data_IF_273777100884
#
_entry.id   IF_273777100884
#
_cell.length_a   1.000
_cell.length_b   1.000
_cell.length_c   1.000
_cell.angle_alpha   90.00
_cell.angle_beta   90.00
_cell.angle_gamma   90.00
#
_symmetry.space_group_name_H-M   'P 1'
#
loop_
_entity.id
_entity.type
_entity.pdbx_description
1 polymer ?
#
# COMPACT_ATOMS: atom_id res chain seq x y z
N UNK A 1 2.27 29.33 9.85
CA UNK A 1 0.59 29.28 10.48
C UNK A 1 1.14 27.97 11.59
N UNK A 2 0.42 28.09 12.61
CA UNK A 2 0.70 27.36 14.02
C UNK A 2 -0.59 26.02 13.41
N UNK A 3 -0.30 24.82 13.71
CA UNK A 3 -1.79 23.79 13.36
C UNK A 3 -3.14 24.11 14.28
N UNK A 4 -3.03 25.14 15.09
CA UNK A 4 -4.17 25.80 15.49
C UNK A 4 -4.95 26.32 14.45
N UNK A 5 -4.48 27.00 13.87
CA UNK A 5 -5.21 28.46 12.29
C UNK A 5 -5.68 27.17 11.36
N UNK A 6 -5.42 25.52 11.32
CA UNK A 6 -5.67 24.93 9.82
C UNK A 6 -6.77 24.77 10.29
N UNK A 7 -7.73 24.62 9.36
CA UNK A 7 -9.51 24.49 8.77
C UNK A 7 -9.03 22.83 8.97
N UNK A 8 -10.00 22.21 10.33
CA UNK A 8 -10.28 20.80 10.43
C UNK A 8 -11.56 20.40 9.49
N UNK A 9 -11.84 19.37 8.95
CA UNK A 9 -12.86 18.55 8.40
C UNK A 9 -14.24 18.31 9.86
N UNK A 10 -15.32 19.19 9.57
CA UNK A 10 -16.20 18.11 10.75
C UNK A 10 -16.29 17.12 11.25
N UNK A 11 -16.72 16.43 11.72
CA UNK A 11 -16.75 15.13 12.25
C UNK A 11 -17.84 14.50 11.66
N UNK A 12 -18.80 15.40 11.49
CA UNK A 12 -20.24 15.02 10.90
C UNK A 12 -19.66 14.38 9.68
N UNK A 13 -18.79 15.23 8.49
CA UNK A 13 -18.43 14.24 7.05
C UNK A 13 -17.49 13.40 7.16
N UNK A 14 -17.03 12.90 8.31
CA UNK A 14 -16.04 11.39 8.74
C UNK A 14 -17.06 10.59 8.84
N UNK A 15 -16.88 9.38 7.97
CA UNK A 15 -17.55 8.63 7.69
C UNK A 15 -17.93 7.49 9.60
N UNK A 16 -19.40 7.59 9.63
CA UNK A 16 -19.73 6.69 10.77
C UNK A 16 -18.99 5.60 11.45
N UNK A 17 -18.63 4.83 10.81
CA UNK A 17 -17.34 3.73 11.24
C UNK A 17 -16.40 3.97 11.62
N UNK A 18 -15.59 4.87 11.25
CA UNK A 18 -14.40 5.56 11.45
C UNK A 18 -14.25 6.99 12.27
N UNK A 19 -15.30 7.68 12.15
CA UNK A 19 -15.34 8.79 13.23
C UNK A 19 -14.85 8.51 15.13
N UNK A 20 -15.22 7.46 15.49
CA UNK A 20 -14.62 7.16 16.73
C UNK A 20 -13.36 7.15 16.77
N UNK A 21 -12.44 6.42 15.84
CA UNK A 21 -11.27 6.96 15.91
C UNK A 21 -11.02 8.19 15.46
N UNK A 22 -11.56 8.67 14.78
CA UNK A 22 -10.74 10.58 14.81
C UNK A 22 -11.07 11.00 16.00
N UNK A 23 -12.14 11.08 16.17
CA UNK A 23 -12.57 11.88 17.93
C UNK A 23 -11.65 11.45 18.63
N UNK A 24 -10.96 10.16 18.97
CA UNK A 24 -10.15 9.88 19.71
C UNK A 24 -8.54 10.47 19.89
N UNK A 25 -8.47 10.03 18.15
CA UNK A 25 -7.33 10.97 18.17
C UNK A 25 -7.18 12.57 17.81
N UNK A 26 -8.00 13.28 17.89
CA UNK A 26 -8.16 14.78 18.25
C UNK A 26 -8.15 14.97 19.42
N UNK A 27 -8.87 13.98 20.20
CA UNK A 27 -8.66 14.03 21.64
C UNK A 27 -7.66 14.63 22.28
N UNK A 28 -6.79 13.07 21.65
CA UNK A 28 -5.48 12.84 22.68
C UNK A 28 -4.46 13.93 21.85
N UNK A 29 -4.91 15.16 21.29
CA UNK A 29 -3.55 16.35 20.98
C UNK A 29 -3.43 16.13 19.38
N UNK A 30 -4.28 15.08 18.62
CA UNK A 30 -3.48 14.74 17.41
C UNK A 30 -2.31 14.55 17.10
N UNK A 31 -1.29 13.96 18.17
CA UNK A 31 -0.22 13.53 17.47
C UNK A 31 -0.12 12.14 16.79
N UNK A 32 0.87 12.59 15.69
CA UNK A 32 0.78 11.85 14.31
C UNK A 32 2.22 11.46 14.44
N UNK A 33 2.96 10.78 13.02
CA UNK A 33 4.09 9.77 13.04
C UNK A 33 5.35 11.17 12.93
N UNK A 34 5.33 12.33 13.06
CA UNK A 34 6.14 13.39 13.00
C UNK A 34 6.52 13.75 14.37
N UNK A 35 5.63 13.91 15.06
CA UNK A 35 5.52 14.15 16.53
C UNK A 35 6.26 13.74 17.60
N UNK A 36 6.42 12.46 17.58
CA UNK A 36 6.68 11.63 18.41
C UNK A 36 8.46 11.89 18.43
N UNK A 37 9.20 11.20 19.28
CA UNK A 37 10.12 11.61 19.88
C UNK A 37 11.35 10.80 19.19
N UNK A 38 11.05 10.14 18.47
CA UNK A 38 12.51 9.37 17.68
C UNK A 38 11.68 8.59 16.45
N UNK A 39 11.86 8.41 15.13
CA UNK A 39 11.73 7.64 14.13
C UNK A 39 11.18 5.99 14.89
N UNK A 40 12.21 5.37 15.54
CA UNK A 40 12.03 3.86 16.66
C UNK A 40 10.38 4.00 16.74
N UNK A 41 10.08 5.06 18.43
CA UNK A 41 8.83 5.02 18.99
C UNK A 41 7.82 5.30 17.72
N UNK A 42 7.46 6.15 16.31
CA UNK A 42 6.83 6.31 15.43
C UNK A 42 6.41 4.74 15.20
N UNK A 43 7.55 4.11 14.92
CA UNK A 43 7.56 2.45 14.23
C UNK A 43 6.70 1.55 15.73
N UNK A 44 7.22 2.07 16.65
CA UNK A 44 6.79 1.08 17.61
C UNK A 44 4.79 1.13 17.89
N UNK A 45 4.58 2.75 18.03
CA UNK A 45 3.36 3.59 17.63
C UNK A 45 2.84 3.20 16.78
N UNK A 46 3.24 2.64 15.73
CA UNK A 46 2.09 2.15 14.29
C UNK A 46 1.93 0.77 14.63
N UNK A 47 2.77 0.07 14.63
CA UNK A 47 2.72 -1.22 15.17
C UNK A 47 1.42 -1.76 16.52
N UNK A 48 1.32 -1.12 17.70
CA UNK A 48 1.05 -1.21 18.26
C UNK A 48 -0.81 -0.41 18.12
N UNK A 49 -0.51 0.39 17.22
CA UNK A 49 -2.15 0.97 17.00
C UNK A 49 -2.46 0.04 15.87
N UNK A 50 -1.78 -1.03 14.74
CA UNK A 50 -2.57 -1.86 13.92
C UNK A 50 -2.58 -2.88 15.36
N UNK A 51 -2.11 -3.60 15.95
CA UNK A 51 -2.22 -4.27 16.79
C UNK A 51 -3.70 -3.99 17.87
N UNK A 52 -4.07 -2.52 17.81
CA UNK A 52 -5.29 -2.62 18.75
C UNK A 52 -6.52 -2.32 17.79
N UNK A 53 -6.23 -1.87 16.63
CA UNK A 53 -7.72 -1.53 15.97
C UNK A 53 -8.10 -2.59 14.44
N UNK A 54 -6.48 -3.37 14.33
CA UNK A 54 -6.79 -4.30 12.98
C UNK A 54 -7.82 -5.45 13.53
N UNK A 55 -7.83 -6.24 12.51
CA UNK A 55 -8.81 -7.56 12.30
C UNK A 55 -8.25 -8.53 13.32
N UNK A 56 -9.44 -9.43 13.44
CA UNK A 56 -8.49 -10.80 14.12
C UNK A 56 -8.04 -11.56 13.15
N UNK A 57 -6.96 -11.79 13.79
CA UNK A 57 -6.09 -13.15 12.55
C UNK A 57 -6.81 -14.08 12.60
N UNK A 58 -7.16 -14.19 11.49
CA UNK A 58 -7.54 -15.52 10.45
C UNK A 58 -6.49 -16.63 10.78
N UNK A 59 -6.43 -18.23 10.36
CA UNK A 59 -5.97 -18.98 10.39
C UNK A 59 -5.74 -19.65 9.64
N UNK A 60 -4.33 -19.35 8.92
CA UNK A 60 -3.25 -19.49 7.45
C UNK A 60 -2.77 -20.73 7.62
N UNK A 61 -2.88 -22.37 6.94
CA UNK A 61 -2.27 -22.97 6.61
C UNK A 61 -0.76 -23.46 7.23
N UNK A 62 -0.23 -22.63 6.59
CA UNK A 62 1.02 -21.62 6.49
C UNK A 62 1.72 -20.66 6.86
N UNK A 63 2.23 -20.23 7.84
CA UNK A 63 3.12 -18.81 7.77
C UNK A 63 4.38 -18.94 7.76
N UNK A 64 5.08 -18.43 7.14
CA UNK A 64 6.61 -18.83 6.88
C UNK A 64 7.37 -17.56 6.82
N UNK A 65 8.36 -17.16 7.56
CA UNK A 65 9.65 -16.39 7.41
C UNK A 65 10.35 -16.70 6.85
N UNK A 66 11.07 -16.24 5.97
CA UNK A 66 11.98 -16.36 4.31
C UNK A 66 13.78 -15.19 4.91
N UNK A 67 14.54 -15.47 5.30
CA UNK A 67 15.28 -14.57 4.76
C UNK A 67 16.10 -14.22 3.88
N UNK A 68 16.13 -13.21 3.31
CA UNK A 68 16.67 -12.95 1.92
C UNK A 68 17.89 -11.98 1.59
N UNK A 69 19.09 -12.23 3.13
CA UNK A 69 19.67 -11.76 3.10
C UNK A 69 19.60 -10.04 3.62
N UNK A 70 19.35 -9.37 3.04
CA UNK A 70 19.14 -7.83 3.59
C UNK A 70 17.90 -6.97 4.02
N UNK A 71 17.24 -7.95 3.50
CA UNK A 71 15.45 -8.16 3.76
C UNK A 71 15.32 -9.66 3.77
N UNK A 72 13.72 -9.46 4.81
CA UNK A 72 12.64 -10.88 4.54
C UNK A 72 11.41 -10.60 4.24
N UNK A 73 10.63 -11.85 3.46
CA UNK A 73 9.67 -11.99 3.14
C UNK A 73 8.51 -13.11 4.13
N UNK A 74 7.67 -12.29 4.41
CA UNK A 74 6.84 -13.66 5.15
C UNK A 74 5.71 -14.01 4.16
N UNK A 75 5.58 -15.75 4.14
CA UNK A 75 4.44 -16.00 3.05
C UNK A 75 3.73 -16.84 3.71
N UNK A 76 2.52 -16.48 3.44
CA UNK A 76 1.32 -17.08 4.01
C UNK A 76 0.50 -17.73 2.88
N UNK A 77 0.50 -19.22 3.23
CA UNK A 77 0.37 -20.27 2.06
C UNK A 77 -1.24 -20.51 2.95
N UNK A 78 -2.76 -20.34 2.49
CA UNK A 78 -3.67 -20.47 2.39
C UNK A 78 -3.88 -22.24 2.31
N UNK A 79 -3.17 -22.69 1.51
CA UNK A 79 -3.23 -24.14 0.72
C UNK A 79 -2.96 -25.36 1.66
N UNK A 80 -3.61 -26.34 1.86
CA UNK A 80 -3.28 -27.47 2.87
C UNK A 80 -2.46 -28.01 1.84
N UNK A 81 -2.92 -27.98 0.82
CA UNK A 81 -2.22 -29.22 -0.29
C UNK A 81 -1.64 -28.52 -1.66
N UNK A 82 -0.36 -28.41 -2.21
CA UNK A 82 -0.22 -27.70 -3.05
C UNK A 82 -0.88 -28.91 -4.33
N UNK A 83 -1.27 -28.72 -5.61
CA UNK A 83 -1.96 -29.13 -6.30
C UNK A 83 -1.41 -28.75 -7.92
N UNK A 84 -0.37 -27.88 -7.97
CA UNK A 84 0.13 -27.33 -9.15
C UNK A 84 0.21 -25.55 -9.16
N UNK A 85 0.83 -25.28 -10.39
CA UNK A 85 0.88 -24.14 -10.43
C UNK A 85 -0.10 -22.85 -10.08
N UNK A 86 -0.16 -22.07 -8.52
CA UNK A 86 -0.61 -21.18 -8.15
C UNK A 86 -0.37 -20.10 -8.48
N UNK A 87 -1.08 -18.96 -8.70
CA UNK A 87 -0.53 -17.33 -8.79
C UNK A 87 -0.37 -16.63 -7.38
N UNK A 88 0.46 -15.75 -7.45
CA UNK A 88 1.29 -15.24 -6.13
C UNK A 88 0.81 -13.92 -5.72
N UNK A 89 0.34 -13.55 -4.80
CA UNK A 89 0.09 -12.40 -4.26
C UNK A 89 1.19 -11.79 -4.35
N UNK A 90 2.12 -10.36 -4.57
CA UNK A 90 3.11 -9.69 -3.49
C UNK A 90 2.61 -9.01 -3.00
N UNK A 91 2.78 -8.33 -1.60
CA UNK A 91 2.12 -7.28 -1.21
C UNK A 91 3.22 -6.82 -0.44
N UNK A 92 3.26 -5.39 -0.38
CA UNK A 92 4.34 -4.25 -0.27
C UNK A 92 3.28 -3.89 1.36
N UNK A 93 3.97 -3.06 2.25
CA UNK A 93 3.09 -2.57 3.25
C UNK A 93 3.66 -1.12 2.86
N UNK A 94 2.50 -1.00 3.63
CA UNK A 94 2.39 1.09 3.68
C UNK A 94 3.55 1.47 5.26
N UNK A 95 3.00 2.44 5.05
CA UNK A 95 3.52 3.62 5.83
C UNK A 95 5.40 4.43 5.83
N UNK A 96 4.56 5.36 4.56
CA UNK A 96 5.58 6.13 3.71
C UNK A 96 6.72 5.58 3.88
N UNK A 97 7.40 4.40 3.52
CA UNK A 97 9.00 4.21 3.19
C UNK A 97 9.27 4.05 4.58
N UNK A 98 9.24 4.48 5.58
CA UNK A 98 9.58 5.01 6.73
C UNK A 98 9.55 4.22 8.20
N UNK A 99 8.17 3.93 8.28
CA UNK A 99 7.26 2.97 9.47
C UNK A 99 6.52 1.46 8.55
N UNK A 100 6.11 0.53 9.35
CA UNK A 100 5.82 -0.37 8.65
C UNK A 100 6.35 -1.55 8.84
N UNK A 101 6.18 -3.12 9.12
CA UNK A 101 6.33 -4.33 8.72
C UNK A 101 5.58 -5.25 8.47
N UNK A 102 5.92 -7.12 8.76
CA UNK A 102 5.15 -7.44 8.62
C UNK A 102 3.89 -7.65 9.49
N UNK A 103 4.44 -7.35 10.80
CA UNK A 103 3.40 -7.24 11.97
C UNK A 103 2.38 -5.98 11.83
N UNK A 104 2.43 -5.10 11.30
CA UNK A 104 1.66 -4.41 11.20
C UNK A 104 0.49 -4.83 10.13
N UNK A 105 1.01 -5.66 9.07
CA UNK A 105 -0.15 -6.09 7.78
C UNK A 105 -0.37 -7.62 8.01
N UNK A 106 0.15 -8.21 8.64
CA UNK A 106 -0.06 -9.86 9.12
C UNK A 106 -1.84 -10.32 8.80
N UNK A 107 -2.50 -9.24 9.42
CA UNK A 107 -3.88 -9.47 9.85
C UNK A 107 -4.46 -9.46 8.07
N UNK A 108 -4.19 -8.22 7.66
CA UNK A 108 -4.34 -7.86 6.14
C UNK A 108 -4.35 -9.00 5.39
N UNK A 109 -2.76 -9.45 5.08
CA UNK A 109 -2.21 -10.56 4.48
C UNK A 109 -3.03 -11.82 4.79
N UNK A 110 -3.28 -12.18 5.91
CA UNK A 110 -3.92 -13.27 6.48
C UNK A 110 -5.58 -13.33 5.95
N UNK A 111 -6.21 -11.81 6.25
CA UNK A 111 -7.37 -12.11 5.59
C UNK A 111 -7.51 -12.09 4.01
N UNK A 112 -6.77 -11.31 3.71
CA UNK A 112 -6.77 -11.74 1.72
C UNK A 112 -6.52 -12.79 1.55
N UNK A 113 -5.06 -14.06 2.11
CA UNK A 113 -4.26 -15.07 1.40
C UNK A 113 -6.29 -16.22 1.46
N UNK A 114 -6.83 -16.30 2.95
CA UNK A 114 -8.47 -16.79 3.12
C UNK A 114 -9.10 -16.68 2.06
N UNK A 115 -9.38 -15.24 1.89
CA UNK A 115 -10.39 -14.54 0.45
C UNK A 115 -10.14 -15.17 -0.28
N UNK A 116 -8.88 -14.82 -0.93
CA UNK A 116 -8.48 -15.23 -2.27
C UNK A 116 -8.11 -16.79 -2.58
N UNK A 117 -7.43 -17.47 -1.56
CA UNK A 117 -7.24 -19.03 -1.54
C UNK A 117 -5.64 -19.04 -2.29
N UNK A 118 -5.19 -17.95 -2.09
CA UNK A 118 -3.88 -17.95 -2.68
C UNK A 118 -2.66 -17.51 -1.57
N UNK A 119 -1.46 -18.03 -2.43
CA UNK A 119 -0.62 -17.40 -1.07
C UNK A 119 0.11 -16.04 -1.38
N UNK A 120 0.53 -15.02 -0.47
CA UNK A 120 0.90 -13.86 -0.35
C UNK A 120 2.32 -14.38 0.15
N UNK A 121 3.38 -13.46 -0.38
CA UNK A 121 4.25 -12.97 -0.05
C UNK A 121 5.07 -11.49 0.04
N UNK A 122 4.45 -11.33 1.37
CA UNK A 122 4.44 -10.38 2.06
C UNK A 122 6.20 -9.72 2.47
N UNK A 123 6.28 -8.27 1.64
CA UNK A 123 8.03 -7.80 1.80
C UNK A 123 8.18 -7.04 3.18
N UNK A 124 9.18 -7.70 3.99
CA UNK A 124 9.68 -6.76 4.63
C UNK A 124 10.67 -5.91 4.35
N UNK A 125 10.58 -4.45 3.04
CA UNK A 125 11.61 -4.33 2.82
C UNK A 125 12.29 -3.39 3.62
N UNK A 126 13.06 -2.81 3.03
CA UNK A 126 14.40 -1.65 4.16
C UNK A 126 13.76 -0.37 4.06
N UNK A 127 13.73 0.22 5.33
CA UNK A 127 12.59 1.28 5.76
C UNK A 127 14.04 2.27 5.57
N UNK A 128 13.37 3.48 5.18
CA UNK A 128 14.15 5.40 5.94
C UNK A 128 14.21 5.75 7.03
N UNK A 129 15.21 6.26 7.49
CA UNK A 129 15.89 6.81 7.25
C UNK A 129 17.42 6.02 7.19
N UNK A 130 17.61 4.48 7.18
CA UNK A 130 18.87 3.93 7.71
C UNK A 130 19.14 3.36 5.94
N UNK A 131 17.53 3.28 5.44
CA UNK A 131 17.59 2.55 3.75
C UNK A 131 17.16 3.66 3.09
N UNK A 132 17.25 4.54 2.53
CA UNK A 132 16.70 5.39 1.86
C UNK A 132 16.16 4.98 0.52
N UNK A 133 15.42 5.60 -0.83
CA UNK A 133 15.33 5.08 -1.92
C UNK A 133 16.66 4.99 -2.86
N UNK A 134 16.80 4.14 -3.39
CA UNK A 134 15.70 3.66 -3.89
C UNK A 134 15.61 1.81 -2.95
N UNK A 135 16.30 1.53 -2.22
CA UNK A 135 16.42 0.73 -1.07
C UNK A 135 15.21 -0.24 -0.84
N UNK A 136 14.14 -0.10 -0.60
CA UNK A 136 12.57 -0.48 -0.68
C UNK A 136 12.42 -0.54 -1.94
N UNK A 137 12.02 -0.34 -3.05
CA UNK A 137 11.96 -0.38 -3.97
C UNK A 137 12.98 -2.00 -4.91
N UNK A 138 14.20 -2.04 -4.65
CA UNK A 138 15.25 -2.64 -5.17
C UNK A 138 14.71 -3.95 -3.96
N UNK A 139 14.65 -3.95 -2.79
CA UNK A 139 13.96 -5.03 -2.17
C UNK A 139 12.96 -5.58 -2.43
N UNK A 140 12.13 -5.28 -3.11
CA UNK A 140 10.34 -5.50 -3.74
C UNK A 140 10.75 -6.23 -5.17
N UNK A 141 11.46 -5.69 -6.02
CA UNK A 141 12.27 -6.19 -7.58
C UNK A 141 12.85 -7.65 -6.85
N UNK A 142 13.80 -7.37 -5.87
CA UNK A 142 14.65 -8.80 -5.62
C UNK A 142 13.16 -10.37 -4.86
N UNK A 143 12.34 -9.93 -4.08
CA UNK A 143 11.25 -10.54 -3.96
C UNK A 143 11.03 -10.91 -4.93
N UNK A 144 10.39 -10.15 -6.22
CA UNK A 144 9.64 -11.12 -7.08
C UNK A 144 10.55 -11.90 -7.53
N UNK A 145 12.15 -11.73 -7.75
CA UNK A 145 12.72 -12.26 -8.62
C UNK A 145 12.95 -13.80 -7.39
N UNK A 146 13.27 -13.94 -6.32
CA UNK A 146 13.01 -14.61 -5.50
C UNK A 146 11.29 -15.52 -5.77
N UNK A 147 10.18 -14.78 -5.51
CA UNK A 147 9.31 -16.10 -6.20
C UNK A 147 9.28 -16.53 -7.27
N UNK A 148 9.93 -16.50 -8.43
CA UNK A 148 10.35 -16.81 -9.61
C UNK A 148 11.27 -18.02 -9.41
N UNK A 149 12.28 -18.45 -8.95
CA UNK A 149 13.01 -18.73 -8.39
C UNK A 149 12.57 -19.76 -7.17
N UNK A 150 11.79 -19.53 -6.65
CA UNK A 150 10.90 -20.36 -5.63
C UNK A 150 9.75 -21.38 -6.61
N UNK A 151 9.52 -20.60 -7.59
CA UNK A 151 8.11 -21.21 -8.17
C UNK A 151 8.34 -23.00 -8.31
N UNK A 152 8.90 -23.58 -8.55
CA UNK A 152 8.53 -25.08 -8.84
C UNK A 152 8.77 -25.72 -7.35
N UNK A 153 9.36 -25.39 -6.22
CA UNK A 153 9.39 -25.55 -4.97
C UNK A 153 8.39 -25.35 -4.67
N UNK A 154 7.42 -24.35 -4.79
CA UNK A 154 6.37 -23.89 -3.64
C UNK A 154 4.92 -24.03 -4.84
N UNK A 155 4.92 -24.59 -5.52
CA UNK A 155 3.92 -24.60 -6.65
C UNK A 155 3.46 -23.42 -7.35
N UNK A 156 4.33 -22.08 -7.46
CA UNK A 156 3.73 -21.30 -7.74
C UNK A 156 4.28 -21.06 -9.44
N UNK A 157 3.08 -20.06 -9.77
CA UNK A 157 3.14 -19.65 -11.15
C UNK A 157 3.63 -18.13 -11.62
N UNK A 158 4.75 -18.11 -11.71
CA UNK A 158 5.67 -16.36 -11.95
C UNK A 158 5.13 -15.91 -13.18
N UNK A 159 4.49 -16.48 -14.12
CA UNK A 159 3.84 -15.65 -15.30
C UNK A 159 2.04 -15.05 -14.50
N UNK A 160 1.39 -15.41 -13.19
CA UNK A 160 0.09 -14.94 -12.30
C UNK A 160 0.49 -14.47 -11.50
N UNK A 161 1.52 -12.93 -11.66
CA UNK A 161 1.73 -11.88 -10.25
C UNK A 161 0.98 -11.41 -10.16
N UNK A 162 0.05 -11.07 -8.62
CA UNK A 162 -1.05 -10.20 -8.38
C UNK A 162 0.02 -9.31 -7.79
N UNK A 163 0.57 -7.61 -7.88
CA UNK A 163 0.94 -6.64 -6.79
C UNK A 163 -0.04 -6.06 -6.11
N UNK A 164 0.09 -5.84 -4.71
CA UNK A 164 -0.74 -5.54 -3.91
C UNK A 164 -0.23 -4.24 -2.90
N UNK A 165 -0.53 -3.25 -2.48
CA UNK A 165 0.33 -2.80 -1.35
C UNK A 165 -0.88 -1.31 -0.78
N UNK A 166 -0.64 -0.69 0.05
CA UNK A 166 -1.62 0.34 0.64
C UNK A 166 -0.30 1.47 0.95
N UNK A 167 -1.01 2.46 0.39
CA UNK A 167 -0.26 4.18 0.79
C UNK A 167 1.33 3.65 -0.09
N UNK A 168 2.19 4.27 0.66
CA UNK A 168 3.80 3.84 0.16
C UNK A 168 3.81 2.68 -0.51
N UNK A 169 3.46 1.47 -0.03
CA UNK A 169 3.46 0.09 -1.01
C UNK A 169 2.60 -0.10 -1.84
N UNK A 170 1.23 0.75 -1.96
CA UNK A 170 0.82 1.09 -2.69
C UNK A 170 1.41 1.41 -4.30
N UNK A 171 1.96 2.08 -4.07
CA UNK A 171 3.46 3.38 -5.15
C UNK A 171 4.58 2.24 -5.45
N UNK A 172 4.79 1.15 -3.97
CA UNK A 172 6.08 0.33 -4.73
C UNK A 172 5.05 -1.04 -5.66
N UNK A 173 3.51 -1.49 -5.70
CA UNK A 173 3.06 -2.01 -5.69
C UNK A 173 2.87 -1.73 -7.18
N UNK A 174 2.60 -0.24 -7.46
CA UNK A 174 2.80 0.69 -8.95
C UNK A 174 3.59 0.00 -9.61
N UNK A 175 4.97 0.19 -8.85
CA UNK A 175 6.53 0.71 -9.48
C UNK A 175 6.80 -0.86 -10.26
N UNK A 176 6.24 -2.17 -9.29
CA UNK A 176 6.40 -3.59 -9.71
C UNK A 176 5.79 -3.36 -10.95
N UNK A 177 4.35 -2.77 -11.11
CA UNK A 177 3.88 -3.34 -12.48
C UNK A 177 4.09 -2.85 -13.93
N UNK A 178 4.99 -1.28 -13.39
CA UNK A 178 4.63 -0.53 -14.33
C UNK A 178 6.63 -0.12 -15.06
N UNK A 179 6.98 -0.05 -14.03
CA UNK A 179 8.46 0.71 -14.11
C UNK A 179 8.96 -0.51 -15.33
N UNK A 180 10.22 -0.14 -15.74
CA UNK A 180 10.66 -0.65 -16.74
C UNK A 180 11.94 -1.46 -16.09
N UNK A 181 11.92 -0.76 -15.06
CA UNK A 181 13.80 -1.18 -14.17
C UNK A 181 13.28 -2.09 -12.89
N UNK A 182 11.79 -2.28 -12.66
CA UNK A 182 11.37 -2.72 -11.80
C UNK A 182 11.00 -4.20 -12.29
N UNK A 183 11.20 -4.51 -13.50
CA UNK A 183 10.57 -5.68 -14.24
C UNK A 183 11.21 -7.14 -13.99
N UNK A 184 11.33 -8.21 -13.57
CA UNK A 184 12.23 -9.40 -13.74
C UNK A 184 11.77 -10.07 -14.90
N UNK A 185 12.76 -10.78 -15.58
CA UNK A 185 12.72 -11.50 -16.73
C UNK A 185 12.09 -13.23 -15.61
N UNK A 186 11.17 -14.03 -16.79
CA UNK A 186 10.65 -15.16 -16.41
C UNK A 186 9.04 -14.48 -15.25
N UNK A 187 9.18 -13.62 -14.92
CA UNK A 187 7.51 -13.29 -14.02
C UNK A 187 6.78 -12.19 -14.92
N UNK A 188 5.30 -12.22 -14.85
CA UNK A 188 4.54 -11.52 -15.29
C UNK A 188 3.24 -10.93 -14.35
N UNK A 189 3.35 -9.28 -13.82
CA UNK A 189 2.33 -8.87 -13.62
C UNK A 189 0.97 -8.99 -14.38
N UNK A 190 -0.12 -9.59 -13.71
CA UNK A 190 -1.43 -10.03 -14.64
C UNK A 190 -2.40 -9.09 -13.74
N UNK A 191 -2.32 -8.19 -13.00
CA UNK A 191 -3.14 -7.57 -12.03
C UNK A 191 -2.61 -7.00 -10.91
N UNK A 192 -3.29 -5.52 -10.55
CA UNK A 192 -2.29 -4.57 -9.33
C UNK A 192 -3.55 -4.03 -9.05
N UNK A 193 -3.55 -3.97 -6.93
CA UNK A 193 -4.68 -3.58 -6.34
C UNK A 193 -3.90 -2.16 -5.17
N UNK A 194 -4.51 -1.56 -5.81
CA UNK A 194 -3.67 0.01 -4.92
C UNK A 194 -4.90 0.49 -3.70
N UNK A 195 -4.35 0.31 -2.63
CA UNK A 195 -5.52 0.86 -1.25
C UNK A 195 -4.31 1.98 -1.12
N UNK A 196 -5.62 3.63 -1.19
CA UNK A 196 -5.04 4.42 -1.35
C UNK A 196 -3.11 4.89 -1.45
N UNK A 197 -2.94 4.33 -2.68
CA UNK A 197 -1.74 4.44 -2.82
C UNK A 197 -0.88 5.84 -3.06
N UNK A 198 0.60 6.01 -2.39
CA UNK A 198 1.54 7.30 -3.11
C UNK A 198 1.53 7.24 -4.39
N UNK A 199 1.32 8.04 -5.04
CA UNK A 199 1.70 7.96 -6.73
C UNK A 199 2.05 9.15 -7.44
N UNK A 200 2.03 10.36 -6.50
CA UNK A 200 3.18 11.11 -7.33
C UNK A 200 3.86 12.04 -6.03
N UNK A 201 4.95 11.71 -5.49
CA UNK A 201 5.74 12.55 -4.68
C UNK A 201 6.28 13.95 -5.60
N UNK A 202 6.38 13.97 -6.51
CA UNK A 202 6.58 15.41 -7.39
C UNK A 202 6.27 16.63 -7.15
N UNK A 203 4.76 16.40 -6.85
CA UNK A 203 4.22 17.63 -6.65
C UNK A 203 3.18 17.17 -5.75
N UNK A 204 2.46 18.04 -4.92
CA UNK A 204 1.27 17.89 -4.09
C UNK A 204 0.07 18.73 -4.49
N UNK A 205 -0.90 17.68 -4.64
CA UNK A 205 -2.39 17.29 -4.99
C UNK A 205 -2.90 18.45 -4.32
N UNK A 206 -4.28 19.05 -4.26
CA UNK A 206 -5.37 19.65 -3.89
C UNK A 206 -5.69 19.03 -2.51
N UNK A 207 -5.26 17.43 -2.45
CA UNK A 207 -5.98 16.76 -1.07
C UNK A 207 -4.56 17.09 -0.09
N UNK A 208 -3.15 17.57 -0.54
CA UNK A 208 -2.92 18.13 0.51
C UNK A 208 -2.72 19.26 1.22
N UNK A 209 -3.76 20.43 0.23
CA UNK A 209 -4.17 21.51 1.24
C UNK A 209 -5.35 21.39 1.69
N UNK A 210 -6.48 20.44 1.47
CA UNK A 210 -7.23 19.69 2.11
C UNK A 210 -7.37 18.85 3.42
N UNK A 211 -6.03 18.70 3.53
CA UNK A 211 -6.05 17.56 4.69
C UNK A 211 -4.77 17.88 5.01
N UNK A 212 -4.82 18.88 5.69
CA UNK A 212 -3.30 19.71 6.32
C UNK A 212 -3.66 19.44 8.18
N UNK A 213 -4.86 18.96 9.09
CA UNK A 213 -4.97 18.87 10.29
C UNK A 213 -5.94 17.98 10.54
N UNK A 214 -6.22 17.67 11.52
CA UNK A 214 -6.95 16.63 12.08
C UNK A 214 -7.58 15.08 12.02
N UNK A 215 -6.11 14.65 11.32
CA UNK A 215 -5.91 12.69 11.12
C UNK A 215 -4.71 12.42 10.83
N UNK A 216 -4.55 11.79 11.44
CA UNK A 216 -3.14 10.54 11.66
C UNK A 216 -2.41 11.07 10.34
N UNK A 217 -3.02 11.20 8.90
CA UNK A 217 -2.28 10.97 7.82
C UNK A 217 -2.64 12.67 7.44
N UNK A 218 -1.76 13.38 7.48
CA UNK A 218 -1.63 14.77 6.89
C UNK A 218 -0.59 15.23 5.46
N UNK A 219 -0.66 16.26 4.71
CA UNK A 219 0.35 16.89 4.37
C UNK A 219 1.41 16.78 5.06
N UNK A 220 1.36 17.52 6.29
CA UNK A 220 2.80 17.68 6.95
C UNK A 220 3.55 16.21 7.41
N UNK A 221 2.53 15.08 7.72
CA UNK A 221 3.32 13.42 7.63
C UNK A 221 3.96 13.44 6.25
N UNK A 222 3.12 13.53 4.98
CA UNK A 222 3.35 13.00 4.08
C UNK A 222 5.33 13.46 3.50
N UNK A 223 4.93 15.07 3.63
CA UNK A 223 6.31 15.94 3.45
C UNK A 223 7.53 15.28 4.76
N UNK A 224 6.99 14.89 5.78
CA UNK A 224 8.29 14.17 6.73
C UNK A 224 8.56 12.30 6.13
N UNK A 225 7.39 12.01 6.03
CA UNK A 225 8.00 10.94 4.94
C UNK A 225 8.89 10.74 3.82
N UNK A 226 8.45 11.62 2.92
CA UNK A 226 9.46 12.17 1.88
C UNK A 226 10.74 12.61 2.23
N UNK A 227 11.14 13.60 2.99
CA UNK A 227 12.44 13.67 3.80
C UNK A 227 13.13 12.66 4.30
N UNK A 228 12.54 11.86 4.86
CA UNK A 228 12.89 10.65 5.48
C UNK A 228 13.54 9.38 4.15
N UNK A 229 13.05 9.22 3.29
CA UNK A 229 13.17 8.47 2.68
C UNK A 229 13.81 8.57 1.28
N UNK A 230 13.60 10.01 0.60
CA UNK A 230 14.38 10.20 -0.34
C UNK A 230 15.26 11.69 -0.21
N UNK A 231 16.69 11.18 -0.42
CA UNK A 231 18.10 11.95 -0.30
C UNK A 231 17.78 13.21 -1.11
N UNK A 232 18.00 12.77 -2.35
CA UNK A 232 17.95 13.53 -3.14
C UNK A 232 16.56 14.08 -4.00
N UNK A 233 15.99 15.39 -3.56
CA UNK A 233 15.08 15.67 -4.21
C UNK A 233 14.62 15.60 -5.97
N UNK A 234 15.70 15.58 -6.44
CA UNK A 234 15.72 15.07 -8.21
C UNK A 234 15.38 14.11 -8.46
N UNK A 235 14.86 13.33 -7.50
CA UNK A 235 14.60 11.69 -7.73
C UNK A 235 13.22 11.53 -7.33
N UNK A 236 12.11 12.80 -6.56
CA UNK A 236 11.18 12.57 -6.47
C UNK A 236 10.15 12.59 -8.00
N UNK A 237 10.79 12.73 -9.38
CA UNK A 237 10.06 12.41 -10.78
C UNK A 237 10.49 11.01 -10.84
N UNK A 238 11.19 10.04 -10.30
CA UNK A 238 11.27 9.13 -10.66
C UNK A 238 10.35 8.19 -10.93
N UNK A 239 9.72 7.37 -11.92
CA UNK A 239 8.88 6.58 -12.40
C UNK A 239 8.82 5.96 -11.31
N UNK A 240 9.30 5.59 -10.38
CA UNK A 240 8.98 4.67 -9.53
C UNK A 240 8.38 5.04 -8.15
N UNK A 241 8.78 6.15 -7.86
CA UNK A 241 8.36 7.43 -6.61
C UNK A 241 6.87 7.87 -7.40
N UNK A 242 6.91 8.49 -8.78
CA UNK A 242 5.89 9.12 -8.78
C UNK A 242 5.03 8.36 -10.42
N UNK A 243 4.51 7.42 -10.37
CA UNK A 243 4.32 6.55 -11.67
C UNK A 243 3.31 7.63 -12.27
N UNK A 244 2.42 8.48 -11.50
CA UNK A 244 1.13 9.26 -12.14
C UNK A 244 2.06 10.61 -12.84
N UNK A 245 3.21 11.45 -12.56
CA UNK A 245 3.66 12.20 -13.60
C UNK A 245 4.56 11.62 -14.44
N UNK A 246 5.23 10.23 -14.23
CA UNK A 246 5.54 9.32 -15.28
C UNK A 246 4.39 9.30 -16.68
N UNK A 247 2.98 8.53 -15.85
CA UNK A 247 2.17 9.01 -17.00
C UNK A 247 1.40 9.92 -17.79
N UNK A 248 1.43 11.21 -16.83
CA UNK A 248 1.41 12.09 -17.68
C UNK A 248 2.49 12.70 -18.42
N UNK A 249 3.60 12.95 -18.51
CA UNK A 249 4.61 12.82 -19.15
C UNK A 249 4.43 11.83 -20.49
N UNK A 250 3.53 10.48 -20.60
CA UNK A 250 3.34 10.16 -21.61
C UNK A 250 4.93 8.81 -21.80
N UNK A 251 5.11 9.13 -20.66
CA UNK A 251 6.66 8.41 -21.05
C UNK A 251 5.99 6.38 -20.28
N UNK A 252 4.73 6.20 -20.62
CA UNK A 252 4.24 4.61 -20.14
C UNK A 252 2.75 5.02 -20.75
N UNK A 253 2.75 4.72 -22.57
CA UNK A 253 1.87 4.72 -23.27
C UNK A 253 1.12 3.48 -23.06
N UNK A 254 1.69 2.34 -23.10
CA UNK A 254 1.30 1.20 -23.23
C UNK A 254 0.26 0.39 -22.21
N UNK A 255 -0.72 -0.38 -22.67
CA UNK A 255 -1.92 -1.04 -21.28
C UNK A 255 -1.17 -1.80 -20.80
N UNK A 256 -1.64 -1.30 -19.50
CA UNK A 256 -0.59 -1.57 -17.81
C UNK A 256 -1.73 -2.74 -17.40
N UNK A 257 -1.11 -3.86 -16.13
CA UNK A 257 -1.43 -4.40 -15.93
C UNK A 257 -3.13 -4.16 -14.91
N UNK A 258 -4.82 -4.80 -15.58
CA UNK A 258 -6.13 -4.39 -14.85
C UNK A 258 -5.39 -3.78 -13.43
N UNK A 259 -6.46 -2.89 -12.69
CA UNK A 259 -6.34 -1.81 -11.69
C UNK A 259 -7.23 -2.13 -10.82
N UNK A 260 -7.16 -2.64 -9.68
CA UNK A 260 -8.12 -1.87 -8.61
C UNK A 260 -7.63 -1.20 -7.60
N UNK A 261 -8.40 0.39 -7.65
CA UNK A 261 -7.67 1.88 -6.73
C UNK A 261 -8.86 2.15 -5.79
N UNK A 262 -8.59 1.82 -4.69
CA UNK A 262 -9.17 2.58 -3.91
C UNK A 262 -8.85 4.21 -3.49
N UNK A 263 -10.04 5.12 -3.31
CA UNK A 263 -9.51 6.43 -3.01
C UNK A 263 -10.06 6.79 -2.18
N UNK A 264 -9.32 7.86 -0.95
CA UNK A 264 -9.93 8.09 -0.23
C UNK A 264 -10.57 9.46 0.31
N UNK A 265 -11.39 10.22 0.14
CA UNK A 265 -11.67 11.66 0.27
C UNK A 265 -11.03 12.77 1.02
N UNK A 266 -10.94 12.23 2.76
CA UNK A 266 -10.39 12.64 3.76
C UNK A 266 -8.75 12.19 3.72
N UNK A 267 -8.50 12.30 2.87
CA UNK A 267 -6.48 11.63 2.56
C UNK A 267 -6.41 12.50 1.43
N UNK A 268 -4.95 13.55 1.92
CA UNK A 268 -4.15 13.88 1.32
C UNK A 268 -3.67 13.69 -0.36
N UNK A 269 -3.55 11.66 -0.16
CA UNK A 269 -3.43 10.93 -1.53
C UNK A 269 -4.47 10.79 -2.05
N UNK A 270 -5.53 10.98 -2.04
CA UNK A 270 -6.99 10.71 -2.66
C UNK A 270 -6.92 11.08 -3.72
N UNK A 271 -6.70 12.55 -4.11
CA UNK A 271 -6.66 13.22 -4.95
C UNK A 271 -5.88 12.79 -6.69
N UNK A 272 -5.11 12.32 -6.06
CA UNK A 272 -3.85 11.55 -7.45
C UNK A 272 -4.38 9.95 -6.98
N UNK A 273 -4.77 9.73 -6.97
CA UNK A 273 -5.90 7.97 -7.11
C UNK A 273 -7.02 8.08 -7.70
N UNK A 274 -7.60 9.38 -7.90
CA UNK A 274 -8.40 9.25 -8.76
C UNK A 274 -7.89 9.83 -9.98
N UNK A 275 -6.78 10.55 -9.96
CA UNK A 275 -6.05 10.83 -11.16
C UNK A 275 -5.65 9.89 -12.17
N UNK A 276 -4.60 9.35 -11.54
CA UNK A 276 -3.69 7.83 -11.90
C UNK A 276 -4.93 6.81 -12.52
N UNK A 277 -6.19 6.84 -11.47
CA UNK A 277 -7.11 5.82 -12.37
C UNK A 277 -7.24 6.51 -13.93
N UNK A 278 -7.80 8.02 -14.06
CA UNK A 278 -7.97 8.72 -14.91
C UNK A 278 -6.74 8.39 -15.84
N UNK A 279 -5.58 8.63 -15.80
CA UNK A 279 -4.87 8.89 -16.45
C UNK A 279 -4.61 7.14 -17.27
N UNK A 280 -4.66 5.96 -16.19
CA UNK A 280 -4.61 4.62 -17.01
C UNK A 280 -5.35 3.85 -17.52
N UNK A 281 -6.85 4.75 -17.40
CA UNK A 281 -7.88 4.30 -18.44
C UNK A 281 -7.55 4.84 -19.50
N UNK A 282 -6.98 5.99 -19.80
CA UNK A 282 -6.37 6.40 -21.42
C UNK A 282 -5.19 5.70 -21.99
N UNK A 283 -4.65 5.04 -21.51
CA UNK A 283 -4.11 4.02 -22.24
C UNK A 283 -4.19 2.49 -22.39
N UNK A 284 -5.94 2.59 -22.10
CA UNK A 284 -6.73 1.02 -22.37
C UNK A 284 -6.59 0.04 -21.21
N UNK A 285 -6.22 0.82 -20.29
CA UNK A 285 -6.15 -0.38 -19.32
C UNK A 285 -7.65 -0.14 -18.00
N UNK A 286 -7.49 -1.44 -18.04
CA UNK A 286 -8.93 -1.78 -17.52
C UNK A 286 -8.89 -1.32 -16.08
N UNK A 287 -9.56 -0.60 -15.23
CA UNK A 287 -9.38 0.22 -14.05
C UNK A 287 -10.94 0.43 -13.49
N UNK A 288 -11.00 -0.37 -12.49
CA UNK A 288 -11.81 -0.24 -10.92
C UNK A 288 -11.29 1.07 -10.26
N UNK A 289 -12.33 1.90 -10.21
CA UNK A 289 -11.92 3.00 -9.49
C UNK A 289 -12.94 2.96 -7.92
N UNK A 290 -12.89 3.11 -6.63
CA UNK A 290 -13.60 2.70 -5.51
C UNK A 290 -13.44 4.32 -4.88
N UNK A 291 -14.39 5.11 -4.78
CA UNK A 291 -14.16 6.56 -3.94
C UNK A 291 -14.90 6.26 -2.69
N UNK A 292 -14.75 6.90 -1.82
CA UNK A 292 -15.13 6.66 -0.40
C UNK A 292 -15.23 8.12 -0.09
N UNK A 293 -15.39 8.60 -0.32
CA UNK A 293 -15.56 10.54 0.24
C UNK A 293 -15.35 10.78 1.50
N UNK A 294 -15.80 9.96 2.44
CA UNK A 294 -16.38 10.60 3.72
C UNK A 294 -14.79 9.48 4.35
N UNK A 295 -14.20 8.75 4.01
CA UNK A 295 -13.31 7.72 4.88
C UNK A 295 -11.61 8.85 4.53
N UNK A 296 -10.99 8.49 5.75
CA UNK A 296 -9.81 9.10 5.79
C UNK A 296 -8.69 7.81 5.99
N UNK A 297 -7.45 7.82 5.86
CA UNK A 297 -6.24 7.28 5.51
C UNK A 297 -6.38 6.26 6.55
N UNK A 298 -5.72 4.80 6.57
CA UNK A 298 -5.34 4.00 7.16
C UNK A 298 -6.60 2.76 7.45
N UNK A 299 -7.51 2.75 6.66
CA UNK A 299 -8.99 1.75 6.89
C UNK A 299 -7.86 0.93 7.07
N UNK A 300 -7.22 -0.46 6.12
CA UNK A 300 -7.19 -1.83 6.28
C UNK A 300 -6.46 -1.75 7.43
N UNK A 301 -5.61 -1.14 8.12
CA UNK A 301 -4.73 -1.69 9.38
C UNK A 301 -5.26 -1.41 10.78
N UNK A 302 -7.01 -0.36 10.38
CA UNK A 302 -7.76 -0.08 11.53
C UNK A 302 -9.47 -1.24 10.84
N UNK A 303 -9.17 -2.10 9.90
CA UNK A 303 -9.98 -2.97 9.77
C UNK A 303 -11.27 -3.53 10.75
N UNK A 304 -10.40 -3.86 11.73
CA UNK A 304 -11.30 -4.22 13.28
C UNK A 304 -12.00 -3.44 14.00
N UNK A 305 -12.01 -2.01 13.28
CA UNK A 305 -12.36 -0.93 13.83
C UNK A 305 -13.86 -0.27 12.73
N UNK A 306 -13.15 -0.23 11.74
CA UNK A 306 -13.65 0.14 10.32
C UNK A 306 -14.33 -0.55 9.45
N UNK A 307 -15.69 -0.98 9.95
CA UNK A 307 -16.11 -2.24 8.89
C UNK A 307 -16.26 -2.03 7.34
N UNK A 308 -15.77 -1.10 7.12
CA UNK A 308 -15.95 -0.33 5.81
C UNK A 308 -14.42 -0.70 4.55
N UNK A 309 -13.36 -0.91 5.90
CA UNK A 309 -12.01 -1.73 5.53
C UNK A 309 -11.85 -3.40 5.23
N UNK A 310 -12.44 -4.12 6.26
CA UNK A 310 -12.99 -5.51 5.87
C UNK A 310 -14.15 -5.68 4.31
N UNK A 311 -14.69 -4.43 4.24
CA UNK A 311 -15.41 -4.87 3.46
C UNK A 311 -14.59 -4.31 1.81
N UNK A 312 -13.86 -3.32 1.96
CA UNK A 312 -12.56 -3.19 0.48
C UNK A 312 -11.77 -4.31 0.34
N UNK A 313 -11.27 -5.03 1.39
CA UNK A 313 -10.24 -6.04 1.29
C UNK A 313 -11.21 -7.15 0.58
N UNK A 314 -12.35 -7.54 1.30
CA UNK A 314 -13.66 -8.77 0.31
C UNK A 314 -13.71 -8.04 -1.09
N UNK A 315 -13.56 -6.87 -1.34
CA UNK A 315 -14.11 -6.24 -2.69
C UNK A 315 -12.59 -6.51 -3.67
N UNK A 316 -11.19 -6.33 -3.10
CA UNK A 316 -9.83 -6.23 -3.73
C UNK A 316 -10.10 -7.33 -4.02
N UNK A 317 -9.99 -9.39 -3.03
CA UNK A 317 -9.97 -10.16 -3.02
C UNK A 317 -10.97 -10.64 -4.59
N UNK A 318 -12.29 -10.24 -4.46
CA UNK A 318 -13.06 -10.52 -5.88
C UNK A 318 -12.58 -10.05 -6.63
N UNK A 319 -12.05 -8.61 -6.91
CA UNK A 319 -11.27 -8.37 -8.01
C UNK A 319 -10.29 -9.42 -8.62
N UNK A 320 -9.25 -9.48 -7.81
CA UNK A 320 -8.28 -10.50 -7.78
C UNK A 320 -8.67 -11.95 -9.11
N UNK A 321 -9.60 -12.63 -8.10
CA UNK A 321 -10.25 -14.05 -8.15
C UNK A 321 -11.17 -13.74 -9.85
N UNK A 322 -11.54 -12.39 -9.99
CA UNK A 322 -11.85 -12.06 -11.23
C UNK A 322 -11.01 -12.36 -12.56
N UNK A 323 -9.98 -11.50 -12.28
CA UNK A 323 -8.77 -11.15 -13.11
C UNK A 323 -8.41 -12.19 -13.40
N UNK A 324 -8.04 -13.31 -12.55
CA UNK A 324 -7.34 -14.67 -12.60
C UNK A 324 -8.19 -15.34 -13.49
N UNK A 325 -9.62 -15.54 -13.15
CA UNK A 325 -10.37 -16.78 -14.22
C UNK A 325 -10.28 -16.21 -15.66
N UNK A 326 -9.78 -15.29 -16.37
CA UNK A 326 -9.76 -14.65 -17.21
C UNK A 326 -8.84 -15.97 -18.25
#
# INVERSE_FOLDING_TARGET
MTRSDAARVPLDQVAADQRPLIEAFRAAGEVSFQDVESIADSRANYEKSCAANGLAPDAVARVEDVELGKFRVRVYDPRPVVEGPTPVIVFAHGGGWVIGSLETHDRVCRRLAVRTGLPIVAIDYRLGPEHRFPAGHDDSRDAVAWVRDQADVRGWDPQRIVTIGDSAGGGIATALAHAPSMRVDGTKVVAQVLLYPVLDISQESAGYERISAGFPLTADSMRWFAANYVEDPSSASDPRLSPLASLRAGEQSDTQPPAWILALGLDPLGDEAVDYAAALTRTGTHVELVYLPHHAHGIFTSAGKIGTGERMLDQAAGFILRQLAQ
#
